data_IF_320333596641
#
_entry.id   IF_320333596641
#
_cell.length_a   1.000
_cell.length_b   1.000
_cell.length_c   1.000
_cell.angle_alpha   90.00
_cell.angle_beta   90.00
_cell.angle_gamma   90.00
#
_symmetry.space_group_name_H-M   'P 1'
#
loop_
_entity.id
_entity.type
_entity.pdbx_description
1 polymer ?
#
# COMPACT_ATOMS: atom_id res chain seq x y z
N UNK A 1 -10.75 8.02 -14.35
CA UNK A 1 -10.06 6.79 -13.79
C UNK A 1 -9.70 8.04 -12.16
N UNK A 2 -10.55 7.56 -11.09
CA UNK A 2 -10.62 7.91 -9.38
C UNK A 2 -9.81 6.93 -8.77
N UNK A 3 -8.53 7.57 -8.19
CA UNK A 3 -7.60 6.48 -7.31
C UNK A 3 -7.92 7.05 -5.79
N UNK A 4 -7.92 6.40 -4.91
CA UNK A 4 -7.72 6.56 -3.49
C UNK A 4 -6.50 6.28 -3.05
N UNK A 5 -5.66 6.89 -2.37
CA UNK A 5 -3.84 6.95 -1.72
C UNK A 5 -4.20 7.09 -0.01
N UNK A 6 -3.58 6.10 -0.32
CA UNK A 6 -3.45 6.06 1.65
C UNK A 6 -1.54 5.46 2.04
N UNK A 7 -1.39 6.08 2.66
CA UNK A 7 0.04 5.79 3.64
C UNK A 7 0.04 6.24 5.27
N UNK A 8 0.83 5.94 5.89
CA UNK A 8 1.37 6.46 7.38
C UNK A 8 0.73 5.91 8.06
N UNK A 9 -0.54 6.50 8.48
CA UNK A 9 -1.66 6.67 9.34
C UNK A 9 -2.91 5.86 9.04
N UNK A 10 -3.69 5.16 9.43
CA UNK A 10 -4.97 4.46 9.16
C UNK A 10 -6.08 5.45 9.16
N UNK A 11 -6.52 5.81 7.80
CA UNK A 11 -7.89 6.94 8.19
C UNK A 11 -8.77 6.04 8.58
N UNK A 12 -9.61 6.98 10.19
CA UNK A 12 -10.76 6.19 10.59
C UNK A 12 -12.01 6.43 9.83
N UNK A 13 -12.11 7.09 9.08
CA UNK A 13 -13.20 7.65 8.18
C UNK A 13 -13.41 6.05 7.58
N UNK A 14 -11.96 5.24 6.97
CA UNK A 14 -12.05 4.31 6.21
C UNK A 14 -11.79 3.52 6.95
N UNK A 15 -12.07 3.42 8.41
CA UNK A 15 -11.83 1.69 8.97
C UNK A 15 -12.72 2.16 10.43
N UNK A 16 -12.89 3.07 11.27
CA UNK A 16 -13.86 3.07 12.55
C UNK A 16 -15.19 3.34 11.99
N UNK A 17 -14.71 4.57 11.31
CA UNK A 17 -16.52 4.88 10.94
C UNK A 17 -16.97 4.26 9.38
N UNK A 18 -16.19 3.16 8.77
CA UNK A 18 -16.37 2.72 8.27
C UNK A 18 -18.22 2.45 7.54
N UNK A 19 -18.05 3.08 5.97
CA UNK A 19 -19.27 2.83 5.58
C UNK A 19 -19.45 2.19 3.54
N UNK A 20 -19.55 1.73 3.07
CA UNK A 20 -19.35 0.74 1.83
C UNK A 20 -19.70 1.64 1.01
N UNK A 21 -20.24 2.96 0.67
CA UNK A 21 -20.65 3.94 0.06
C UNK A 21 -19.29 4.79 -0.45
N UNK A 22 -18.67 4.54 1.12
CA UNK A 22 -17.21 5.69 0.98
C UNK A 22 -15.93 5.04 0.01
N UNK A 23 -16.63 4.09 -0.61
CA UNK A 23 -15.02 3.39 -1.55
C UNK A 23 -15.84 3.00 -2.86
N UNK A 24 -17.07 3.76 -3.08
CA UNK A 24 -17.98 4.14 -4.46
C UNK A 24 -17.44 5.00 -5.41
N UNK A 25 -17.64 4.75 -6.91
CA UNK A 25 -16.64 5.00 -7.99
C UNK A 25 -15.13 5.26 -8.05
N UNK A 26 -14.12 4.52 -7.09
CA UNK A 26 -13.07 4.51 -6.56
C UNK A 26 -12.56 3.61 -7.95
N UNK A 27 -12.05 3.58 -8.70
CA UNK A 27 -11.65 2.49 -9.80
C UNK A 27 -9.75 1.83 -9.15
N UNK A 28 -9.64 2.49 -8.26
CA UNK A 28 -8.26 1.92 -7.76
C UNK A 28 -7.55 2.47 -6.17
N UNK A 29 -6.73 1.51 -5.47
CA UNK A 29 -6.25 1.99 -4.28
C UNK A 29 -4.98 1.30 -4.36
N UNK A 30 -4.47 2.87 -3.82
CA UNK A 30 -2.67 2.53 -3.82
C UNK A 30 -2.41 2.76 -2.16
N UNK A 31 -1.41 1.79 -1.91
CA UNK A 31 -0.77 2.48 -0.23
C UNK A 31 0.62 2.56 -0.69
N UNK A 32 1.09 3.43 -0.23
CA UNK A 32 2.70 4.00 0.10
C UNK A 32 3.33 3.28 1.11
N UNK A 33 2.71 2.82 1.93
CA UNK A 33 3.55 2.01 2.97
C UNK A 33 3.25 2.50 4.35
N UNK A 34 3.43 1.54 5.20
CA UNK A 34 3.51 2.56 6.95
C UNK A 34 2.04 2.53 7.38
N UNK A 35 1.10 1.34 6.68
CA UNK A 35 0.06 0.78 7.08
C UNK A 35 -0.27 -0.67 7.86
N UNK A 36 -0.92 -0.81 9.29
CA UNK A 36 -1.01 -2.26 9.22
C UNK A 36 -1.80 -3.46 8.51
N UNK A 37 -1.24 -4.35 8.02
CA UNK A 37 -1.78 -5.61 7.41
C UNK A 37 -2.99 -5.50 7.10
N UNK A 38 -4.02 -5.48 8.22
CA UNK A 38 -5.26 -5.38 8.39
C UNK A 38 -6.02 -4.69 8.22
N UNK A 39 -5.21 -3.07 8.18
CA UNK A 39 -6.19 -2.10 7.36
C UNK A 39 -6.12 -2.08 6.22
N UNK A 40 -5.39 -2.82 5.28
CA UNK A 40 -5.73 -2.72 3.92
C UNK A 40 -6.54 -4.16 3.67
N UNK A 41 -6.18 -5.69 4.54
CA UNK A 41 -6.98 -6.51 4.52
C UNK A 41 -8.56 -6.71 4.34
N UNK A 42 -8.83 -5.49 5.58
CA UNK A 42 -10.40 -4.77 5.70
C UNK A 42 -11.03 -3.97 4.22
N UNK A 43 -9.45 -3.03 3.40
CA UNK A 43 -10.52 -2.20 2.85
C UNK A 43 -10.70 -3.34 1.22
N UNK A 44 -9.31 -4.24 1.30
CA UNK A 44 -9.87 -5.40 0.50
C UNK A 44 -11.24 -6.49 0.34
N UNK A 45 -11.46 -6.43 1.41
CA UNK A 45 -12.59 -7.33 2.22
C UNK A 45 -13.74 -6.53 1.40
N UNK A 46 -13.78 -5.71 1.71
CA UNK A 46 -15.16 -4.33 1.30
C UNK A 46 -14.82 -3.47 -0.63
N UNK A 47 -13.90 -3.98 -0.60
CA UNK A 47 -13.35 -3.22 -2.54
C UNK A 47 -13.28 -4.19 -3.20
N UNK A 48 -14.25 -3.75 -4.75
CA UNK A 48 -14.28 -4.55 -5.76
C UNK A 48 -12.86 -4.43 -6.78
N UNK A 49 -12.32 -3.33 -6.35
CA UNK A 49 -11.05 -2.76 -7.02
C UNK A 49 -10.06 -3.01 -6.81
N UNK A 50 -8.59 -3.37 -7.46
CA UNK A 50 -7.75 -3.61 -6.69
C UNK A 50 -6.33 -2.78 -6.07
N UNK A 51 -6.10 -3.23 -4.94
CA UNK A 51 -5.20 -2.16 -4.04
C UNK A 51 -3.86 -2.83 -4.39
N UNK A 52 -3.50 -2.22 -4.69
CA UNK A 52 -1.86 -2.10 -4.92
C UNK A 52 -0.74 -1.58 -3.65
N UNK A 53 0.14 -2.33 -2.95
CA UNK A 53 1.03 -1.30 -2.19
C UNK A 53 2.44 -1.60 -2.12
N UNK A 54 3.11 -1.10 -1.73
CA UNK A 54 4.76 -0.89 -1.49
C UNK A 54 4.67 -1.28 0.35
N UNK A 55 6.01 -1.32 0.25
CA UNK A 55 6.38 -1.60 1.45
C UNK A 55 6.78 -0.55 2.34
N UNK A 56 6.07 0.10 3.35
CA UNK A 56 6.53 0.92 4.33
C UNK A 56 7.99 0.91 5.03
N UNK A 57 8.51 1.98 5.42
CA UNK A 57 9.62 1.81 6.57
C UNK A 57 9.77 0.67 7.77
N UNK A 58 8.06 1.18 8.07
CA UNK A 58 8.05 0.14 9.36
C UNK A 58 6.87 -1.37 9.12
N UNK A 59 7.08 -1.32 8.08
CA UNK A 59 6.03 -2.52 7.55
C UNK A 59 7.43 -4.12 7.84
N UNK A 60 8.40 -4.31 8.28
CA UNK A 60 8.81 -5.57 8.57
C UNK A 60 8.20 -6.80 8.90
N UNK A 61 6.89 -6.51 9.57
CA UNK A 61 5.34 -7.26 10.11
C UNK A 61 4.85 -8.28 8.43
N UNK A 62 4.88 -7.40 7.27
CA UNK A 62 4.63 -8.03 6.27
C UNK A 62 4.70 -9.44 5.57
N UNK A 63 6.19 -9.39 5.97
CA UNK A 63 6.58 -10.96 5.95
C UNK A 63 6.17 -12.02 5.95
N UNK A 64 5.67 -11.88 7.73
CA UNK A 64 5.09 -12.71 8.06
C UNK A 64 3.59 -12.61 8.12
N UNK A 65 2.91 -11.56 7.65
CA UNK A 65 1.22 -11.11 7.72
C UNK A 65 1.00 -9.83 6.64
N UNK A 66 1.32 -10.50 4.85
CA UNK A 66 1.32 -9.53 4.42
C UNK A 66 -0.02 -8.59 4.55
N UNK A 67 -0.75 -8.04 3.47
CA UNK A 67 -1.76 -7.79 3.58
C UNK A 67 -2.59 -8.35 2.42
N UNK A 68 -3.85 -9.20 3.31
CA UNK A 68 -4.58 -10.36 2.55
C UNK A 68 -5.60 -9.78 1.36
N UNK A 69 -5.92 -10.33 0.26
CA UNK A 69 -6.42 -9.41 -1.16
C UNK A 69 -6.29 -8.12 -1.49
N UNK A 70 -4.68 -7.77 -1.49
CA UNK A 70 -4.06 -6.69 -1.57
C UNK A 70 -2.99 -7.53 -2.75
N UNK A 71 -2.04 -6.92 -3.62
CA UNK A 71 -1.23 -6.56 -4.76
C UNK A 71 0.15 -5.90 -4.26
N UNK A 72 0.93 -6.99 -3.84
CA UNK A 72 2.12 -6.44 -4.07
C UNK A 72 3.17 -6.10 -5.06
N UNK A 73 3.18 -5.01 -4.92
CA UNK A 73 4.26 -4.57 -6.36
C UNK A 73 5.25 -3.85 -6.07
N UNK A 74 6.05 -4.28 -5.03
CA UNK A 74 7.27 -3.81 -4.82
C UNK A 74 8.25 -4.23 -5.78
N UNK A 75 9.26 -3.27 -6.58
CA UNK A 75 9.98 -3.58 -7.12
C UNK A 75 9.00 -4.50 -8.44
N UNK A 76 7.98 -3.74 -8.85
CA UNK A 76 7.17 -4.30 -10.08
C UNK A 76 6.51 -3.34 -10.64
N UNK A 77 6.17 -2.89 -11.96
CA UNK A 77 5.21 -2.49 -12.85
C UNK A 77 4.44 -2.90 -12.85
N UNK A 78 2.81 -2.63 -12.47
CA UNK A 78 1.47 -3.09 -12.39
C UNK A 78 0.86 -1.84 -13.90
N UNK A 79 0.21 -2.55 -14.74
CA UNK A 79 -0.71 -1.98 -15.73
C UNK A 79 -1.95 -1.69 -15.73
N UNK A 80 -2.72 -0.54 -14.88
CA UNK A 80 -4.23 -0.78 -15.13
C UNK A 80 -5.20 0.19 -15.80
N UNK A 81 -5.59 -0.42 -16.90
CA UNK A 81 -6.48 0.62 -17.77
C UNK A 81 -5.44 1.26 -18.53
N UNK A 82 -4.32 1.23 -18.82
CA UNK A 82 -3.37 1.79 -19.73
C UNK A 82 -2.31 2.37 -18.82
N UNK A 83 -2.47 2.58 -17.42
CA UNK A 83 -1.87 3.25 -16.72
C UNK A 83 -0.52 2.11 -16.05
N UNK A 84 0.64 2.90 -16.26
CA UNK A 84 1.47 1.97 -15.94
C UNK A 84 1.94 2.63 -14.34
N UNK A 85 2.00 1.53 -12.89
CA UNK A 85 1.95 1.83 -11.90
C UNK A 85 3.16 1.18 -11.07
N UNK A 86 4.42 1.78 -11.30
CA UNK A 86 5.58 1.42 -10.18
C UNK A 86 5.86 1.18 -9.09
N UNK A 87 5.64 0.34 -8.45
CA UNK A 87 5.96 0.40 -6.96
C UNK A 87 7.87 0.69 -6.56
N UNK A 88 7.41 1.47 -5.51
CA UNK A 88 9.32 1.72 -5.09
C UNK A 88 8.67 1.94 -3.30
N UNK A 89 9.20 1.06 -2.22
CA UNK A 89 9.03 1.05 -1.17
C UNK A 89 10.51 1.38 -0.64
N UNK A 90 10.29 1.06 0.93
CA UNK A 90 11.16 1.74 1.81
C UNK A 90 11.12 3.55 1.75
N UNK A 91 12.53 3.62 2.52
CA UNK A 91 13.08 4.70 3.04
C UNK A 91 14.78 4.96 2.98
N UNK A 92 15.02 6.06 2.78
CA UNK A 92 16.23 6.27 3.12
C UNK A 92 16.89 5.71 4.48
N UNK A 93 18.14 5.10 4.88
CA UNK A 93 18.03 4.48 6.39
C UNK A 93 18.65 5.61 7.50
N UNK A 94 17.74 5.53 8.45
CA UNK A 94 17.76 6.48 9.56
C UNK A 94 18.44 5.11 11.16
N UNK A 95 17.83 4.19 10.89
CA UNK A 95 17.74 3.24 12.00
C UNK A 95 17.96 2.00 11.28
N UNK A 96 18.52 0.89 11.57
CA UNK A 96 18.35 -0.66 11.59
C UNK A 96 16.86 -1.08 11.55
N UNK A 97 16.30 -1.45 9.83
CA UNK A 97 15.34 -1.91 9.14
C UNK A 97 15.14 -2.78 8.07
N UNK A 98 14.66 -3.55 7.64
CA UNK A 98 14.73 -4.14 6.40
C UNK A 98 14.41 -3.70 5.39
N UNK A 99 13.62 -2.58 5.43
CA UNK A 99 12.58 -1.64 4.49
C UNK A 99 13.78 -0.32 4.12
N UNK A 100 14.86 -0.34 4.64
CA UNK A 100 15.56 1.08 5.00
C UNK A 100 17.09 0.78 3.96
N UNK A 101 17.11 1.73 3.06
CA UNK A 101 18.06 1.66 2.04
C UNK A 101 19.57 2.76 2.27
N UNK A 102 20.56 1.99 2.53
CA UNK A 102 21.19 3.16 2.05
C UNK A 102 21.40 4.14 0.60
N UNK A 103 22.21 4.74 0.69
CA UNK A 103 21.71 5.75 -1.35
C UNK A 103 22.39 5.05 -2.07
N UNK A 104 23.22 3.64 -1.56
CA UNK A 104 24.01 2.94 -2.90
C UNK A 104 23.28 2.25 -2.98
N UNK A 105 22.37 1.35 -2.09
CA UNK A 105 21.24 0.01 -2.10
C UNK A 105 20.18 0.95 -3.21
N UNK A 106 19.83 2.25 -2.93
CA UNK A 106 18.64 2.87 -3.50
C UNK A 106 18.99 3.44 -5.32
N UNK A 107 20.53 3.66 -5.75
CA UNK A 107 20.95 3.52 -6.91
C UNK A 107 20.84 2.03 -7.33
N UNK A 108 19.64 2.16 -8.12
CA UNK A 108 19.53 0.91 -9.10
C UNK A 108 20.06 0.86 -10.78
#
# INVERSE_FOLDING_TARGET
MKILVLADVESKYLWDYFEKEKLEGIDLILSAGDLKPQYLSFLASFSKVPILYVHGNHDDCYDTQPPDGCIDIENKIYVYKGVRIMGLGGSIRYKKGKNQYTQKEMNH
#
